data_IF_385201403434
#
_entry.id   IF_385201403434
#
_cell.length_a   1.000
_cell.length_b   1.000
_cell.length_c   1.000
_cell.angle_alpha   90.00
_cell.angle_beta   90.00
_cell.angle_gamma   90.00
#
_symmetry.space_group_name_H-M   'P 1'
#
loop_
_entity.id
_entity.type
_entity.pdbx_description
1 polymer ?
#
# COMPACT_ATOMS: atom_id res chain seq x y z
N UNK A 1 7.55 21.28 -2.40
CA UNK A 1 7.91 20.69 -3.80
C UNK A 1 6.87 19.66 -4.63
N UNK A 2 6.48 19.04 -3.95
CA UNK A 2 4.88 18.46 -4.85
C UNK A 2 4.56 19.43 -5.77
N UNK A 3 4.00 20.64 -5.63
CA UNK A 3 3.40 21.70 -6.14
C UNK A 3 4.57 21.87 -7.88
N UNK A 4 5.55 21.78 -6.83
CA UNK A 4 6.41 22.22 -7.79
C UNK A 4 6.19 21.13 -8.92
N UNK A 5 6.58 20.15 -9.20
CA UNK A 5 6.58 18.94 -9.34
C UNK A 5 5.47 18.70 -10.58
N UNK A 6 4.20 18.69 -9.49
CA UNK A 6 2.59 18.88 -10.17
C UNK A 6 2.80 19.93 -11.26
N UNK A 7 3.09 21.10 -11.09
CA UNK A 7 3.27 22.28 -12.17
C UNK A 7 4.25 21.86 -13.02
N UNK A 8 5.27 21.19 -13.30
CA UNK A 8 6.51 20.81 -14.14
C UNK A 8 5.89 20.04 -15.30
N UNK A 9 4.73 18.46 -14.78
CA UNK A 9 4.31 17.81 -15.29
C UNK A 9 2.80 18.06 -16.00
N UNK A 10 2.77 19.72 -15.80
CA UNK A 10 1.49 20.17 -16.34
C UNK A 10 -0.01 19.18 -16.17
N UNK A 11 0.39 18.62 -14.55
CA UNK A 11 -1.36 18.37 -14.36
C UNK A 11 -2.18 19.30 -13.58
N UNK A 12 -2.92 19.67 -13.80
CA UNK A 12 -4.12 20.44 -12.78
C UNK A 12 -4.49 20.37 -11.54
N UNK A 13 -4.50 19.21 -11.18
CA UNK A 13 -5.15 18.44 -10.39
C UNK A 13 -4.13 18.16 -8.91
N UNK A 14 -4.15 17.96 -8.21
CA UNK A 14 -3.27 17.69 -6.80
C UNK A 14 -4.28 17.01 -5.48
N UNK A 15 -3.49 15.38 -5.49
CA UNK A 15 -4.17 15.31 -4.30
C UNK A 15 -2.98 14.89 -3.75
N UNK A 16 -3.92 15.44 -1.80
CA UNK A 16 -2.58 14.80 -0.85
C UNK A 16 -4.29 14.82 0.51
N UNK A 17 -3.62 14.31 0.74
CA UNK A 17 -4.84 13.68 2.68
C UNK A 17 -4.78 14.86 3.36
N UNK A 18 -3.70 15.82 3.59
CA UNK A 18 -3.59 16.92 4.33
C UNK A 18 -4.33 17.90 3.39
N UNK A 19 -4.76 18.13 2.43
CA UNK A 19 -5.42 19.06 1.62
C UNK A 19 -6.99 18.42 1.26
N UNK A 20 -7.32 17.39 0.83
CA UNK A 20 -8.41 16.55 0.20
C UNK A 20 -9.43 16.24 1.31
N UNK A 21 -8.84 16.13 2.30
CA UNK A 21 -9.84 15.17 3.40
C UNK A 21 -10.10 15.92 4.58
N UNK A 22 -11.21 16.60 5.20
CA UNK A 22 -11.86 16.92 6.33
C UNK A 22 -11.18 16.76 7.46
N UNK A 23 -9.91 16.95 8.04
CA UNK A 23 -9.69 16.03 9.31
C UNK A 23 -9.99 16.41 10.00
N UNK A 24 -11.12 16.90 10.52
CA UNK A 24 -11.84 17.23 11.98
C UNK A 24 -13.22 16.12 11.92
N UNK A 25 -13.61 16.12 10.63
CA UNK A 25 -14.56 15.32 10.51
C UNK A 25 -14.25 13.32 10.04
N UNK A 26 -14.42 12.84 11.10
CA UNK A 26 -14.35 11.28 11.08
C UNK A 26 -15.50 10.49 10.02
N UNK A 27 -16.28 11.42 9.89
CA UNK A 27 -17.02 10.43 8.43
C UNK A 27 -16.72 10.75 7.20
N UNK A 28 -16.32 12.14 7.01
CA UNK A 28 -15.48 12.25 6.11
C UNK A 28 -13.68 11.82 5.44
N UNK A 29 -13.31 11.47 6.78
CA UNK A 29 -12.10 10.66 6.70
C UNK A 29 -12.31 8.96 6.27
N UNK A 30 -13.18 8.64 6.71
CA UNK A 30 -14.02 7.49 6.65
C UNK A 30 -14.37 6.92 5.08
N UNK A 31 -14.69 7.63 4.50
CA UNK A 31 -15.23 7.55 3.11
C UNK A 31 -14.53 7.49 2.35
N UNK A 32 -13.36 9.22 2.26
CA UNK A 32 -11.95 9.35 1.78
C UNK A 32 -11.42 8.21 1.82
N UNK A 33 -11.24 7.17 3.01
CA UNK A 33 -10.26 6.64 3.27
C UNK A 33 -10.64 5.21 2.67
N UNK A 34 -11.75 5.01 2.54
CA UNK A 34 -13.14 4.06 1.39
C UNK A 34 -12.45 3.99 -0.10
N UNK A 35 -12.35 5.39 -0.84
CA UNK A 35 -12.02 5.56 -1.81
C UNK A 35 -10.59 6.28 -2.17
N UNK A 36 -9.46 5.64 -1.40
CA UNK A 36 -8.43 5.94 -1.53
C UNK A 36 -7.38 4.94 -2.69
N UNK A 37 -8.20 3.73 -2.64
CA UNK A 37 -7.70 3.05 -3.52
C UNK A 37 -7.66 3.49 -4.99
N UNK A 38 -9.16 4.21 -5.52
CA UNK A 38 -9.34 4.42 -6.37
C UNK A 38 -8.93 6.27 -7.14
N UNK A 39 -8.09 6.87 -5.92
CA UNK A 39 -7.25 7.60 -5.92
C UNK A 39 -5.91 7.36 -6.84
N UNK A 40 -5.66 6.72 -5.71
CA UNK A 40 -4.64 6.14 -6.65
C UNK A 40 -4.27 5.10 -7.99
N UNK A 41 -5.99 4.25 -7.97
CA UNK A 41 -5.73 3.42 -9.63
C UNK A 41 -6.19 4.87 -10.52
N UNK A 42 -6.34 6.00 -10.99
CA UNK A 42 -6.87 6.73 -11.64
C UNK A 42 -5.66 7.92 -11.62
N UNK A 43 -5.07 7.91 -10.37
CA UNK A 43 -3.76 8.74 -10.60
C UNK A 43 -3.22 9.07 -11.96
N UNK A 44 -2.48 9.82 -12.47
CA UNK A 44 -1.67 10.16 -13.31
C UNK A 44 -0.64 9.79 -13.04
N UNK A 45 0.25 10.09 -11.89
CA UNK A 45 1.47 9.57 -11.40
C UNK A 45 1.22 9.85 -9.63
N UNK A 46 1.78 8.93 -9.01
CA UNK A 46 2.04 9.02 -7.27
C UNK A 46 3.32 9.63 -7.40
N UNK A 47 3.55 10.56 -6.13
CA UNK A 47 5.18 11.23 -5.87
C UNK A 47 5.34 10.71 -4.90
N UNK A 48 6.54 9.51 -5.05
CA UNK A 48 7.02 8.40 -3.14
C UNK A 48 8.44 9.42 -2.94
N UNK A 49 8.28 10.15 -1.80
CA UNK A 49 9.45 11.27 -1.35
C UNK A 49 9.77 10.31 0.01
N UNK A 50 10.71 9.44 -0.60
CA UNK A 50 11.91 8.76 0.19
C UNK A 50 12.66 9.80 0.74
N UNK A 51 13.36 10.53 -0.21
CA UNK A 51 14.24 11.39 0.44
C UNK A 51 13.74 12.16 1.79
N UNK A 52 12.58 12.25 2.05
CA UNK A 52 11.89 13.38 3.29
C UNK A 52 11.78 12.70 4.43
N UNK A 53 12.79 13.06 5.24
CA UNK A 53 12.77 12.52 6.87
C UNK A 53 11.33 12.32 7.38
N UNK A 54 10.99 13.55 7.13
CA UNK A 54 9.45 14.16 7.46
C UNK A 54 8.67 14.80 7.05
N UNK A 55 7.38 15.11 6.90
CA UNK A 55 6.62 15.35 6.25
C UNK A 55 6.70 17.16 5.64
N UNK A 56 7.27 18.12 6.42
CA UNK A 56 7.92 19.08 6.85
C UNK A 56 8.96 19.58 5.84
N UNK A 57 9.79 18.51 5.80
CA UNK A 57 11.25 18.58 4.71
C UNK A 57 11.04 18.39 3.48
N UNK A 58 11.33 19.56 2.57
CA UNK A 58 11.66 19.23 1.14
C UNK A 58 12.23 17.95 0.42
N UNK A 59 11.82 17.82 -0.30
CA UNK A 59 12.70 16.59 -0.90
C UNK A 59 13.14 16.51 -2.60
N UNK A 60 12.78 17.46 -2.84
CA UNK A 60 13.92 18.11 -4.00
C UNK A 60 15.28 19.45 -3.83
N UNK A 61 16.20 18.43 -3.65
CA UNK A 61 17.53 18.95 -3.39
C UNK A 61 17.80 20.20 -4.55
N UNK A 62 18.96 20.82 -4.30
CA UNK A 62 19.35 21.94 -5.65
C UNK A 62 20.03 21.42 -6.64
N UNK A 63 21.08 19.65 -6.17
CA UNK A 63 21.60 19.22 -7.52
C UNK A 63 20.99 17.75 -7.81
N UNK A 64 19.83 17.96 -8.68
CA UNK A 64 19.42 16.76 -9.74
C UNK A 64 20.61 16.77 -10.65
N UNK A 65 21.66 15.92 -10.21
CA UNK A 65 22.75 15.87 -11.18
C UNK A 65 22.00 14.39 -12.50
N UNK A 66 22.34 14.90 -13.46
CA UNK A 66 21.77 14.20 -14.57
C UNK A 66 21.71 12.92 -14.75
N UNK A 67 21.07 11.98 -14.78
CA UNK A 67 20.72 10.52 -15.69
C UNK A 67 21.36 9.84 -14.69
N UNK A 68 21.04 8.90 -13.89
CA UNK A 68 20.82 7.69 -13.25
C UNK A 68 19.15 7.12 -13.39
N UNK A 69 19.03 6.71 -14.35
CA UNK A 69 17.80 5.46 -14.35
C UNK A 69 18.02 4.65 -13.80
N UNK A 70 18.52 4.29 -12.62
CA UNK A 70 18.85 3.22 -12.02
C UNK A 70 17.52 2.25 -12.37
N UNK A 71 17.62 1.67 -13.28
CA UNK A 71 16.31 -0.01 -13.47
C UNK A 71 16.73 -0.60 -12.13
N UNK A 72 16.63 -0.77 -10.74
CA UNK A 72 16.39 -2.12 -9.95
C UNK A 72 15.71 -1.60 -8.97
N UNK A 73 15.29 -3.18 -8.88
CA UNK A 73 13.70 -3.37 -8.20
C UNK A 73 14.45 -3.48 -6.81
N UNK A 74 13.41 -3.44 -5.27
CA UNK A 74 13.92 -3.22 -4.26
C UNK A 74 13.96 -2.52 -3.81
N UNK A 75 12.72 -1.93 -2.72
CA UNK A 75 13.13 -0.62 -2.00
C UNK A 75 14.61 -1.16 -0.92
N UNK A 76 15.26 0.12 -0.55
CA UNK A 76 16.39 -0.36 0.13
C UNK A 76 15.68 -0.83 1.66
N UNK A 77 16.04 -1.99 1.80
CA UNK A 77 16.37 -2.79 3.59
C UNK A 77 14.69 -2.90 4.03
N UNK A 78 13.90 -4.05 3.75
CA UNK A 78 13.64 -4.89 4.97
C UNK A 78 12.56 -4.27 6.37
N UNK A 79 12.43 -2.91 6.30
CA UNK A 79 11.18 -2.39 6.36
C UNK A 79 9.98 -2.68 6.28
N UNK A 80 9.46 -3.21 7.26
CA UNK A 80 8.11 -3.25 7.40
C UNK A 80 7.28 -1.80 6.39
N UNK A 81 6.93 -1.79 5.08
CA UNK A 81 6.31 -0.87 4.52
C UNK A 81 4.78 0.06 5.70
N UNK A 82 4.76 0.70 5.61
CA UNK A 82 3.32 1.56 6.01
C UNK A 82 2.23 0.77 5.52
N UNK A 83 1.14 0.22 5.86
CA UNK A 83 0.31 -0.93 5.63
C UNK A 83 -0.91 -0.02 4.55
N UNK A 84 -0.97 1.04 4.79
CA UNK A 84 -1.52 2.64 3.72
C UNK A 84 -0.55 2.13 2.19
N UNK A 85 0.75 2.27 2.73
CA UNK A 85 1.55 2.09 1.33
C UNK A 85 1.37 1.41 0.31
N UNK A 86 1.07 0.12 0.89
CA UNK A 86 0.62 -0.75 0.00
C UNK A 86 -0.60 -0.84 -1.39
N UNK A 87 -1.67 0.36 -1.19
CA UNK A 87 -2.39 0.81 -1.79
C UNK A 87 -1.64 1.82 -3.16
N UNK A 88 -0.68 2.09 -2.63
CA UNK A 88 -0.14 3.63 -3.65
C UNK A 88 0.86 2.30 -4.28
N UNK A 89 1.54 1.48 -3.62
CA UNK A 89 2.34 0.78 -4.80
C UNK A 89 1.88 0.12 -5.96
N UNK A 90 0.34 -1.01 -5.15
CA UNK A 90 -0.04 -1.92 -6.08
C UNK A 90 -0.97 -1.59 -7.05
N UNK A 91 -1.59 -0.14 -6.67
CA UNK A 91 -2.89 0.40 -8.25
C UNK A 91 -2.57 1.41 -8.58
N UNK A 92 -1.44 2.14 -7.82
CA UNK A 92 -0.71 3.21 -8.61
C UNK A 92 -0.29 2.94 -10.11
N UNK A 93 -0.71 3.61 -11.31
CA UNK A 93 -0.36 3.34 -12.81
C UNK A 93 1.56 3.71 -13.00
N UNK A 94 1.32 4.82 -12.38
CA UNK A 94 3.22 5.20 -12.16
C UNK A 94 3.00 5.83 -10.73
N UNK A 95 4.67 5.17 -10.52
CA UNK A 95 5.22 5.97 -9.13
C UNK A 95 6.91 6.43 -9.77
N UNK A 96 6.63 7.57 -9.30
CA UNK A 96 7.67 8.34 -9.08
C UNK A 96 8.77 8.72 -7.49
N UNK A 97 10.37 7.75 -7.64
CA UNK A 97 10.15 8.12 -6.56
C UNK A 97 11.46 8.73 -6.56
N UNK A 98 11.53 9.81 -5.69
CA UNK A 98 12.21 10.54 -5.28
C UNK A 98 13.04 10.27 -3.96
N UNK A 99 14.76 9.87 -4.26
CA UNK A 99 15.22 8.92 -3.26
C UNK A 99 16.35 10.00 -2.42
N UNK A 100 17.28 9.69 -1.65
CA UNK A 100 18.25 10.26 -1.32
C UNK A 100 19.48 10.73 -2.44
N UNK A 101 19.98 11.94 -2.03
CA UNK A 101 20.82 12.03 -3.17
C UNK A 101 20.33 12.53 -4.36
N UNK A 102 19.77 13.28 -4.34
CA UNK A 102 18.52 13.61 -5.75
C UNK A 102 18.49 12.03 -6.70
N UNK A 103 18.53 11.21 -6.01
CA UNK A 103 18.06 10.05 -6.80
C UNK A 103 16.26 9.63 -7.45
N UNK A 104 16.38 9.78 -8.51
CA UNK A 104 14.77 9.77 -9.05
C UNK A 104 14.44 8.49 -9.86
N UNK A 105 13.96 7.57 -9.73
CA UNK A 105 13.64 6.30 -10.45
C UNK A 105 11.65 6.54 -10.70
N UNK A 106 11.50 5.21 -11.81
CA UNK A 106 10.05 5.53 -12.37
C UNK A 106 9.78 4.00 -12.04
N UNK A 107 8.28 3.90 -11.27
CA UNK A 107 7.80 2.12 -11.03
C UNK A 107 6.48 2.13 -11.86
N UNK A 108 6.20 1.51 -13.06
CA UNK A 108 4.62 1.23 -13.57
C UNK A 108 4.04 -0.09 -12.66
N UNK A 109 2.78 -0.02 -12.50
CA UNK A 109 2.16 -1.13 -12.32
C UNK A 109 2.13 -2.14 -13.70
N UNK A 110 2.86 -1.91 -14.84
CA UNK A 110 2.27 -3.05 -15.86
C UNK A 110 3.98 -3.77 -16.12
N UNK A 111 4.93 -3.03 -15.12
CA UNK A 111 5.97 -3.65 -14.94
C UNK A 111 6.30 -5.11 -14.63
N UNK A 112 6.68 -5.94 -15.30
CA UNK A 112 6.67 -7.56 -15.08
C UNK A 112 8.22 -7.50 -14.18
N UNK A 113 8.26 -7.57 -12.67
CA UNK A 113 9.52 -7.76 -11.68
C UNK A 113 9.38 -9.47 -12.57
N UNK A 114 11.25 -9.89 -12.48
CA UNK A 114 11.51 -10.92 -12.77
C UNK A 114 11.21 -11.86 -10.97
N UNK A 115 10.38 -13.09 -10.73
CA UNK A 115 10.19 -13.50 -9.74
C UNK A 115 10.91 -13.83 -8.38
N UNK A 116 10.44 -12.36 -8.09
CA UNK A 116 11.42 -12.12 -6.44
C UNK A 116 10.27 -11.95 -5.41
N UNK A 117 10.21 -11.99 -4.35
CA UNK A 117 9.68 -12.36 -3.40
C UNK A 117 8.49 -10.76 -3.17
N UNK A 118 9.26 -9.56 -3.24
CA UNK A 118 8.97 -8.25 -3.74
C UNK A 118 7.97 -8.26 -4.71
N UNK A 119 7.37 -9.11 -5.81
CA UNK A 119 7.18 -9.05 -6.98
C UNK A 119 5.57 -8.93 -6.14
N UNK A 120 5.77 -9.81 -5.50
CA UNK A 120 3.94 -9.98 -4.87
C UNK A 120 3.31 -8.50 -4.16
N UNK A 121 4.08 -7.81 -4.04
CA UNK A 121 3.75 -6.43 -3.52
C UNK A 121 3.73 -5.36 -4.45
N UNK A 122 3.84 -6.09 -5.43
CA UNK A 122 3.88 -4.60 -6.76
C UNK A 122 2.57 -5.34 -7.62
N UNK A 123 1.80 -6.13 -8.06
CA UNK A 123 0.95 -6.46 -8.34
C UNK A 123 -0.84 -6.95 -7.98
N UNK A 124 -1.29 -6.51 -8.91
CA UNK A 124 -2.98 -7.03 -8.15
C UNK A 124 -3.05 -8.39 -7.90
N UNK A 125 -3.44 -9.06 -6.96
CA UNK A 125 -3.46 -10.35 -7.31
C UNK A 125 -4.87 -11.28 -7.82
N UNK A 126 -5.19 -12.40 -8.81
CA UNK A 126 -5.52 -12.59 -9.86
C UNK A 126 -5.94 -14.08 -8.97
N UNK A 127 -5.23 -14.52 -8.61
CA UNK A 127 -5.38 -16.39 -7.46
C UNK A 127 -5.93 -16.11 -6.66
N UNK A 128 -6.05 -16.63 -5.56
CA UNK A 128 -5.68 -17.06 -4.22
C UNK A 128 -4.89 -17.15 -3.73
N UNK A 129 -4.05 -17.69 -4.21
CA UNK A 129 -2.68 -18.19 -3.95
C UNK A 129 -2.02 -16.78 -3.28
N UNK A 130 -1.85 -16.31 -5.03
CA UNK A 130 -0.84 -14.47 -5.39
C UNK A 130 -1.57 -13.89 -3.75
N UNK A 131 -3.03 -13.81 -3.61
CA UNK A 131 -3.73 -12.76 -2.84
C UNK A 131 -3.06 -13.05 -1.30
N UNK A 132 -2.87 -14.41 -0.97
CA UNK A 132 -2.27 -15.13 0.15
C UNK A 132 -0.91 -14.39 0.58
N UNK A 133 0.07 -15.02 -0.38
CA UNK A 133 1.24 -14.71 -0.55
C UNK A 133 1.21 -13.21 0.03
N UNK A 134 0.63 -12.41 -0.62
CA UNK A 134 0.56 -10.53 -0.78
C UNK A 134 0.23 -10.25 0.58
N UNK A 135 -1.14 -10.64 1.47
CA UNK A 135 -1.36 -11.18 2.39
C UNK A 135 -0.47 -11.19 4.07
N UNK A 136 0.02 -12.45 3.12
CA UNK A 136 1.49 -12.63 4.34
C UNK A 136 2.05 -11.68 4.63
N UNK A 137 2.83 -10.66 3.63
CA UNK A 137 3.86 -9.42 3.59
C UNK A 137 2.92 -8.52 4.23
N UNK A 138 1.91 -8.45 3.70
CA UNK A 138 0.79 -6.73 4.06
C UNK A 138 0.72 -7.06 5.81
N UNK A 139 0.36 -8.27 6.23
CA UNK A 139 0.20 -8.54 7.43
C UNK A 139 1.28 -8.46 8.94
N UNK A 140 2.48 -8.21 8.20
CA UNK A 140 3.92 -7.48 8.54
C UNK A 140 4.09 -5.83 8.57
N UNK A 141 2.92 -5.53 7.86
CA UNK A 141 3.39 -3.83 7.91
C UNK A 141 3.43 -3.07 8.94
N UNK A 142 3.66 -1.80 9.11
CA UNK A 142 3.23 -1.44 10.38
C UNK A 142 2.05 -0.63 10.07
N UNK A 143 1.60 -0.48 11.35
CA UNK A 143 -0.13 0.59 11.12
C UNK A 143 -0.12 1.21 12.35
N UNK A 144 -0.74 2.81 12.72
CA UNK A 144 -0.70 3.33 13.82
C UNK A 144 -1.88 3.31 14.14
N UNK A 145 -2.97 3.07 13.29
CA UNK A 145 -3.83 2.70 13.96
C UNK A 145 -4.65 0.81 13.33
N UNK A 146 -4.56 0.12 14.29
CA UNK A 146 -5.37 -1.06 13.80
C UNK A 146 -6.11 -1.28 12.92
N UNK A 147 -7.32 -0.27 13.39
CA UNK A 147 -8.39 -0.29 13.20
C UNK A 147 -8.65 0.05 11.28
N UNK A 148 -7.55 0.53 10.59
CA UNK A 148 -7.37 0.62 9.10
C UNK A 148 -6.88 -0.38 8.73
N UNK A 149 -6.78 -1.96 9.29
CA UNK A 149 -6.21 -2.80 8.59
C UNK A 149 -6.72 -3.19 7.64
N UNK A 150 -8.06 -3.61 7.74
CA UNK A 150 -9.06 -3.79 6.40
C UNK A 150 -9.20 -2.55 5.71
N UNK A 151 -9.38 -1.52 6.08
CA UNK A 151 -9.59 -0.20 5.18
C UNK A 151 -8.26 -0.27 4.19
N UNK A 152 -7.00 -0.02 4.95
CA UNK A 152 -5.85 -0.19 3.99
C UNK A 152 -5.75 -0.97 2.40
N UNK A 153 -6.28 -2.12 2.69
CA UNK A 153 -6.80 -2.95 1.98
C UNK A 153 -7.65 -2.99 0.77
N UNK A 154 -9.02 -2.90 1.18
CA UNK A 154 -9.98 -2.12 0.35
C UNK A 154 -9.84 -1.99 -1.07
N UNK A 155 -8.98 -0.74 -1.53
CA UNK A 155 -8.92 -0.18 -2.70
C UNK A 155 -8.36 -1.90 -3.33
N UNK A 156 -7.20 -2.39 -2.64
CA UNK A 156 -6.75 -3.60 -3.17
C UNK A 156 -8.42 -4.52 -3.67
N UNK A 157 -8.46 -5.27 -2.05
CA UNK A 157 -9.66 -5.77 -2.14
C UNK A 157 -11.08 -5.92 -3.81
N UNK A 158 -11.50 -5.08 -3.98
CA UNK A 158 -12.35 -4.01 -4.75
C UNK A 158 -11.90 -4.91 -6.42
N UNK A 159 -10.63 -4.49 -6.47
CA UNK A 159 -9.93 -5.15 -7.60
C UNK A 159 -9.84 -6.62 -7.97
N UNK A 160 -9.72 -7.29 -6.63
CA UNK A 160 -9.45 -8.58 -6.70
C UNK A 160 -10.72 -9.56 -6.60
N UNK A 161 -11.31 -8.79 -6.37
CA UNK A 161 -13.08 -9.27 -6.07
C UNK A 161 -13.35 -9.38 -7.54
N UNK A 162 -13.24 -8.58 -8.46
CA UNK A 162 -13.80 -8.76 -9.69
C UNK A 162 -12.35 -9.61 -11.01
N UNK A 163 -11.31 -10.06 -10.50
CA UNK A 163 -10.38 -10.73 -11.18
C UNK A 163 -10.96 -12.35 -10.42
N UNK A 164 -10.47 -12.15 -9.56
CA UNK A 164 -10.68 -13.37 -8.77
C UNK A 164 -12.09 -14.31 -9.05
N UNK A 165 -12.93 -13.38 -8.82
CA UNK A 165 -14.72 -13.62 -9.15
C UNK A 165 -15.20 -14.53 -7.58
N UNK A 166 -14.89 -13.66 -6.87
CA UNK A 166 -15.64 -13.94 -5.42
C UNK A 166 -15.60 -12.66 -4.53
N UNK A 167 -16.30 -12.39 -3.74
CA UNK A 167 -16.54 -12.02 -3.15
C UNK A 167 -15.67 -11.51 -1.34
N UNK A 168 -15.36 -10.81 -1.09
CA UNK A 168 -14.32 -10.70 0.24
C UNK A 168 -14.64 -9.74 1.53
N UNK A 169 -15.26 -10.22 2.52
CA UNK A 169 -15.71 -9.65 3.27
C UNK A 169 -15.37 -9.93 4.79
N UNK A 170 -15.51 -9.19 5.84
CA UNK A 170 -14.17 -9.43 7.27
C UNK A 170 -12.92 -10.48 7.06
N UNK A 171 -12.34 -10.13 6.10
CA UNK A 171 -10.81 -10.69 6.02
C UNK A 171 -11.40 -12.30 5.25
N UNK A 172 -11.93 -13.03 4.96
CA UNK A 172 -12.28 -14.03 4.20
C UNK A 172 -12.56 -13.68 2.43
N UNK A 173 -12.31 -14.39 2.10
CA UNK A 173 -13.22 -15.21 0.32
C UNK A 173 -14.17 -15.89 0.61
N UNK A 174 -15.39 -15.32 0.36
CA UNK A 174 -16.61 -16.76 0.58
C UNK A 174 -16.67 -18.15 0.12
N UNK A 175 -16.19 -18.19 -1.22
CA UNK A 175 -15.92 -19.45 -1.90
C UNK A 175 -14.55 -20.34 -2.03
N UNK A 176 -13.97 -19.80 -0.71
CA UNK A 176 -12.50 -19.91 -0.48
C UNK A 176 -12.03 -19.95 0.90
N UNK A 177 -13.26 -20.12 2.01
CA UNK A 177 -13.25 -19.85 3.16
C UNK A 177 -12.76 -21.04 3.63
N UNK A 178 -12.60 -22.13 4.04
CA UNK A 178 -11.44 -23.50 4.61
C UNK A 178 -10.56 -23.00 4.45
N UNK A 179 -9.61 -22.34 3.16
CA UNK A 179 -7.96 -21.69 3.23
C UNK A 179 -7.99 -20.74 3.70
N UNK A 180 -9.05 -19.67 4.33
CA UNK A 180 -8.58 -18.37 4.63
C UNK A 180 -9.10 -18.37 6.08
N UNK A 181 -9.02 -19.76 6.52
CA UNK A 181 -8.77 -20.32 7.67
C UNK A 181 -7.54 -20.69 8.62
N UNK A 182 -6.72 -21.32 7.46
CA UNK A 182 -5.67 -21.97 7.79
C UNK A 182 -4.17 -21.15 8.04
N UNK A 183 -4.23 -19.52 8.14
CA UNK A 183 -3.21 -19.11 9.03
C UNK A 183 -2.96 -19.01 10.10
N UNK A 184 -1.87 -19.50 9.99
CA UNK A 184 -0.74 -19.77 11.49
C UNK A 184 -0.33 -18.06 11.77
N UNK A 185 -0.63 -17.49 13.29
CA UNK A 185 0.04 -16.47 13.70
C UNK A 185 1.42 -16.53 13.69
N UNK A 186 2.47 -15.57 14.00
CA UNK A 186 3.90 -15.71 14.69
C UNK A 186 3.77 -15.85 15.63
N UNK A 187 5.51 -16.67 16.26
CA UNK A 187 5.03 -17.32 17.90
C UNK A 187 5.57 -15.48 18.58
N UNK A 188 4.75 -15.67 19.79
CA UNK A 188 5.33 -14.92 21.01
C UNK A 188 4.42 -13.97 22.47
N UNK A 189 4.74 -13.75 22.59
CA UNK A 189 3.24 -12.81 24.00
C UNK A 189 2.04 -12.41 23.49
N UNK A 190 1.08 -13.38 24.34
CA UNK A 190 -0.63 -13.69 23.83
C UNK A 190 -1.05 -12.00 24.01
N UNK A 191 -0.53 -11.33 25.32
CA UNK A 191 -1.78 -10.58 25.83
C UNK A 191 -1.69 -8.91 25.25
N UNK A 192 -0.98 -8.75 24.08
CA UNK A 192 -1.06 -7.57 23.23
C UNK A 192 -1.17 -7.77 21.88
N UNK A 193 -2.16 -9.15 21.36
CA UNK A 193 -2.10 -9.07 20.15
C UNK A 193 -3.94 -9.07 19.45
N UNK A 194 -4.31 -8.52 20.18
CA UNK A 194 -5.94 -7.71 20.13
C UNK A 194 -5.83 -7.05 19.30
N UNK A 195 -6.00 -6.78 17.74
CA UNK A 195 -5.87 -5.31 16.44
C UNK A 195 -7.61 -4.97 16.88
N UNK A 196 -8.02 -4.29 16.29
CA UNK A 196 -9.25 -3.33 16.04
C UNK A 196 -10.53 -4.23 15.65
N UNK A 197 -11.83 -3.77 15.79
CA UNK A 197 -13.29 -5.10 15.63
C UNK A 197 -12.95 -5.75 14.48
N UNK A 198 -12.43 -6.57 14.42
CA UNK A 198 -12.61 -7.78 13.19
C UNK A 198 -13.20 -8.61 14.16
N UNK A 199 -14.22 -9.27 13.36
CA UNK A 199 -14.62 -11.15 13.50
C UNK A 199 -12.99 -11.77 14.41
N UNK A 200 -13.15 -12.81 15.42
CA UNK A 200 -11.99 -13.49 16.19
C UNK A 200 -11.54 -14.54 15.00
N UNK A 201 -11.91 -14.93 14.05
CA UNK A 201 -11.89 -15.73 13.13
C UNK A 201 -10.75 -15.27 12.08
N UNK A 202 -10.84 -14.15 11.82
CA UNK A 202 -10.19 -13.14 10.75
C UNK A 202 -8.57 -12.77 11.53
N UNK A 203 -8.11 -13.11 10.48
CA UNK A 203 -6.44 -12.59 10.69
C UNK A 203 -6.53 -11.46 10.91
N UNK A 204 -7.19 -10.20 10.30
CA UNK A 204 -7.69 -8.87 10.74
C UNK A 204 -7.48 -8.78 12.73
N UNK A 205 -7.95 -9.84 13.14
CA UNK A 205 -7.55 -10.34 14.54
C UNK A 205 -7.07 -9.47 15.22
N UNK A 206 -5.84 -10.02 14.57
CA UNK A 206 -3.80 -9.93 15.12
C UNK A 206 -3.23 -9.02 14.83
N UNK A 207 -2.80 -8.08 15.68
CA UNK A 207 -1.77 -7.37 15.07
C UNK A 207 -0.20 -7.92 14.60
N UNK A 208 0.04 -9.45 14.55
CA UNK A 208 1.22 -10.04 14.35
C UNK A 208 1.45 -10.27 12.55
N UNK A 209 2.35 -10.78 12.16
CA UNK A 209 2.73 -10.93 10.67
C UNK A 209 1.81 -12.69 10.89
N UNK A 210 1.10 -13.01 10.38
CA UNK A 210 0.58 -14.09 9.42
C UNK A 210 1.13 -14.63 8.77
N UNK A 211 1.03 -16.53 8.32
CA UNK A 211 1.45 -17.32 7.24
C UNK A 211 0.12 -18.00 6.98
N UNK A 212 0.16 -18.08 5.93
CA UNK A 212 -1.08 -18.58 5.03
C UNK A 212 -0.21 -20.67 4.83
#
# INVERSE_FOLDING_TARGET
DAVQVKRRLGVPFFWADSLCIIQDDKGDCEREAARMGDVYMNAYCTIAAHAAHHADHGFLQESMQREKVVAVGGHANGEPSRGWALQERILSPFTVHFGPAGSLYLNSRNRRYPSSTTAALSVIPRTYHGWYEMLTQYSACFLTNPRDKLIALSGIVQRCEGLIGDTYTGGIWINNFIHCLLWLRQKGALEQDVAAPAPTWSWASVKRKIQY
#
